data_IF_195893853120
#
_entry.id   IF_195893853120
#
_cell.length_a   1.000
_cell.length_b   1.000
_cell.length_c   1.000
_cell.angle_alpha   90.00
_cell.angle_beta   90.00
_cell.angle_gamma   90.00
#
_symmetry.space_group_name_H-M   'P 1'
#
loop_
_entity.id
_entity.type
_entity.pdbx_description
1 polymer ?
#
# COMPACT_ATOMS: atom_id res chain seq x y z
N UNK A 1 11.72 -12.57 2.60
CA UNK A 1 11.59 -11.44 3.69
C UNK A 1 10.57 -12.61 4.77
N UNK A 2 10.75 -12.39 5.70
CA UNK A 2 9.85 -12.49 7.12
C UNK A 2 9.13 -11.59 6.85
N UNK A 3 7.66 -11.83 7.56
CA UNK A 3 6.59 -11.15 7.17
C UNK A 3 5.65 -11.45 8.89
N UNK A 4 5.48 -10.77 9.59
CA UNK A 4 4.93 -11.12 10.89
C UNK A 4 3.42 -10.43 10.71
N UNK A 5 2.50 -11.41 11.25
CA UNK A 5 0.89 -11.01 10.49
C UNK A 5 0.48 -11.22 12.19
N UNK A 6 -0.28 -10.58 12.05
CA UNK A 6 -1.73 -10.37 13.16
C UNK A 6 -3.00 -10.69 12.46
N UNK A 7 -3.48 -11.27 12.89
CA UNK A 7 -5.00 -12.16 12.14
C UNK A 7 -5.69 -11.15 12.79
N UNK A 8 -7.18 -11.00 11.82
CA UNK A 8 -8.10 -10.12 11.83
C UNK A 8 -9.03 -9.92 13.35
N UNK A 9 -9.01 -11.31 14.10
CA UNK A 9 -8.79 -10.87 15.39
C UNK A 9 -8.09 -9.57 16.53
N UNK A 10 -6.70 -9.50 15.98
CA UNK A 10 -6.39 -8.54 16.92
C UNK A 10 -5.88 -7.08 16.40
N UNK A 11 -6.20 -7.05 14.82
CA UNK A 11 -6.13 -6.11 13.69
C UNK A 11 -5.82 -4.74 14.84
N UNK A 12 -7.20 -4.41 15.41
CA UNK A 12 -7.94 -3.41 15.52
C UNK A 12 -8.03 -2.61 14.03
N UNK A 13 -8.37 -1.06 14.41
CA UNK A 13 -8.68 -0.02 13.28
C UNK A 13 -7.96 -0.45 12.19
N UNK A 14 -7.98 -0.20 11.13
CA UNK A 14 -6.71 0.05 9.81
C UNK A 14 -6.72 1.64 9.78
N UNK A 15 -5.62 2.12 9.60
CA UNK A 15 -5.16 2.83 9.33
C UNK A 15 -4.09 3.68 8.24
N UNK A 16 -3.87 4.27 7.64
CA UNK A 16 -3.54 5.05 6.77
C UNK A 16 -1.84 4.70 7.01
N UNK A 17 -1.28 4.23 6.35
CA UNK A 17 0.03 3.53 6.48
C UNK A 17 0.56 2.67 7.05
N UNK A 18 -0.42 1.69 7.38
CA UNK A 18 -0.45 0.09 7.90
C UNK A 18 0.01 -0.78 6.49
N UNK A 19 0.56 -1.25 6.58
CA UNK A 19 0.72 -2.84 5.83
C UNK A 19 -0.10 -3.65 5.33
N UNK A 20 -0.39 -4.08 4.69
CA UNK A 20 -1.43 -5.78 4.99
C UNK A 20 -1.29 -6.34 4.24
N UNK A 21 -1.95 -7.16 4.28
CA UNK A 21 -1.77 -8.38 3.85
C UNK A 21 -3.39 -8.62 3.00
N UNK A 22 -4.23 -8.36 2.19
CA UNK A 22 -5.39 -9.04 1.20
C UNK A 22 -5.13 -9.96 0.67
N UNK A 23 -6.75 -10.62 -0.15
CA UNK A 23 -6.64 -11.22 -0.94
C UNK A 23 -8.30 -11.05 -2.00
N UNK A 24 -8.23 -10.70 -3.00
CA UNK A 24 -8.87 -10.79 -3.86
C UNK A 24 -8.89 -11.89 -4.99
N UNK A 25 -10.29 -12.24 -5.02
CA UNK A 25 -10.24 -13.65 -5.81
C UNK A 25 -10.46 -12.92 -7.56
N UNK A 26 -10.55 -11.65 -7.94
CA UNK A 26 -10.32 -11.28 -8.84
C UNK A 26 -8.99 -10.93 -9.65
N UNK A 27 -8.12 -10.94 -9.03
CA UNK A 27 -6.39 -10.64 -9.03
C UNK A 27 -5.94 -12.12 -8.48
N UNK A 28 -4.64 -11.89 -9.52
CA UNK A 28 -3.37 -12.76 -9.23
C UNK A 28 -4.38 -14.19 -9.03
N UNK A 29 -5.65 -14.71 -9.54
CA UNK A 29 -6.13 -16.04 -8.63
C UNK A 29 -6.30 -16.02 -7.69
N UNK A 30 -6.58 -14.97 -6.56
CA UNK A 30 -6.41 -15.20 -5.18
C UNK A 30 -5.90 -15.27 -4.33
N UNK A 31 -4.08 -15.01 -5.17
CA UNK A 31 -2.90 -15.51 -3.98
C UNK A 31 -2.76 -14.18 -3.67
N UNK A 32 -2.41 -13.95 -2.09
CA UNK A 32 -2.76 -13.09 -1.29
C UNK A 32 -1.23 -11.87 -1.18
N UNK A 33 -1.79 -10.59 -1.46
CA UNK A 33 -0.77 -9.55 -1.73
C UNK A 33 -0.73 -8.51 -0.56
N UNK A 34 0.96 -8.12 -0.74
CA UNK A 34 1.05 -7.09 0.52
C UNK A 34 0.87 -5.87 -0.18
N UNK A 35 0.32 -5.11 0.89
CA UNK A 35 0.08 -3.50 0.10
C UNK A 35 0.04 -2.39 1.28
N UNK A 36 0.22 -1.40 1.11
CA UNK A 36 -0.03 -0.28 2.18
C UNK A 36 -1.14 0.64 2.31
N UNK A 37 -1.65 0.34 2.73
CA UNK A 37 -2.83 1.34 3.49
C UNK A 37 -2.50 2.92 3.02
N UNK A 38 -3.20 3.44 1.58
CA UNK A 38 -2.93 5.07 1.11
C UNK A 38 -4.21 5.79 2.07
N UNK A 39 -5.52 4.98 2.07
CA UNK A 39 -6.45 5.70 2.63
C UNK A 39 -7.86 4.73 2.87
N UNK A 40 -8.65 5.30 4.26
CA UNK A 40 -9.79 4.60 4.29
C UNK A 40 -10.99 4.89 3.97
N UNK A 41 -12.33 4.69 4.29
CA UNK A 41 -13.40 5.05 3.78
C UNK A 41 -13.97 6.43 4.03
N UNK A 42 -14.47 7.14 3.34
CA UNK A 42 -14.90 8.62 3.33
C UNK A 42 -13.31 9.76 3.03
N UNK A 43 -11.93 9.02 2.70
CA UNK A 43 -11.47 10.42 2.60
C UNK A 43 -11.02 9.61 0.83
N UNK A 44 -10.73 11.12 0.62
CA UNK A 44 -10.40 11.17 -1.00
C UNK A 44 -9.11 11.06 -1.45
N UNK A 45 -8.87 10.35 -2.17
CA UNK A 45 -7.33 9.90 -2.67
C UNK A 45 -7.06 10.71 -3.97
N UNK A 46 -6.16 11.68 -4.70
CA UNK A 46 -5.68 12.43 -5.94
C UNK A 46 -4.38 12.13 -5.94
N UNK A 47 -4.21 11.69 -7.41
CA UNK A 47 -3.02 11.93 -7.91
C UNK A 47 -2.29 12.48 -8.65
N UNK A 48 -1.23 13.59 -8.95
CA UNK A 48 -0.98 14.66 -9.69
C UNK A 48 0.16 14.50 -10.05
N UNK A 49 0.23 14.28 -11.04
CA UNK A 49 1.56 14.52 -12.06
C UNK A 49 2.41 15.58 -12.34
N UNK A 50 3.23 15.88 -12.13
CA UNK A 50 4.35 16.87 -12.53
C UNK A 50 4.46 16.70 -13.75
N UNK A 51 5.09 17.99 -14.48
CA UNK A 51 5.41 18.12 -15.89
C UNK A 51 6.43 16.93 -16.56
N UNK A 52 7.16 16.21 -15.35
CA UNK A 52 7.75 15.10 -15.96
C UNK A 52 7.36 13.64 -15.61
N UNK A 53 6.12 13.59 -15.49
CA UNK A 53 5.51 12.79 -15.17
C UNK A 53 5.34 11.58 -14.07
N UNK A 54 5.84 12.32 -13.48
CA UNK A 54 5.90 11.79 -11.90
C UNK A 54 4.49 12.40 -11.04
N UNK A 55 4.33 11.07 -10.42
CA UNK A 55 2.77 11.35 -9.25
C UNK A 55 3.32 11.48 -7.47
N UNK A 56 2.35 12.31 -7.28
CA UNK A 56 1.97 13.13 -5.76
C UNK A 56 1.23 12.30 -5.44
N UNK A 57 0.97 11.47 -4.44
CA UNK A 57 -0.29 10.91 -3.69
C UNK A 57 -1.07 12.18 -2.81
N UNK A 58 -2.25 12.36 -2.49
CA UNK A 58 -2.61 13.35 -1.87
C UNK A 58 -4.05 12.48 -1.27
N UNK A 59 -3.81 12.74 -0.14
CA UNK A 59 -5.36 12.59 1.14
C UNK A 59 -5.71 13.32 1.54
N UNK A 60 -7.30 14.27 1.65
CA UNK A 60 -7.65 14.84 1.46
C UNK A 60 -7.49 15.83 1.02
N UNK A 61 -6.69 16.45 0.23
CA UNK A 61 -6.15 17.49 0.03
C UNK A 61 -4.72 17.46 -0.04
N UNK A 62 -4.08 16.89 1.34
CA UNK A 62 -2.91 17.02 1.70
C UNK A 62 -2.21 15.92 0.77
N UNK A 63 -0.60 16.75 0.59
CA UNK A 63 0.12 15.50 0.20
C UNK A 63 0.88 15.03 1.25
N UNK A 64 0.64 13.46 0.95
CA UNK A 64 1.15 11.84 1.41
C UNK A 64 2.88 12.16 1.92
N UNK A 65 3.42 12.14 2.91
CA UNK A 65 4.96 12.07 3.12
C UNK A 65 4.95 10.63 3.29
N UNK A 66 5.51 9.66 2.44
CA UNK A 66 6.00 8.77 1.65
C UNK A 66 7.76 8.27 1.67
N UNK A 67 7.77 7.98 2.56
CA UNK A 67 9.81 8.20 3.14
C UNK A 67 10.39 6.09 2.77
N UNK A 68 9.15 5.50 2.35
CA UNK A 68 9.08 4.03 2.08
C UNK A 68 9.32 3.78 0.78
N UNK A 69 8.64 4.86 -0.33
CA UNK A 69 9.33 5.29 -1.74
C UNK A 69 10.60 5.00 -1.87
N UNK A 70 10.87 4.52 -2.89
CA UNK A 70 12.61 4.07 -3.53
C UNK A 70 12.80 5.09 -4.84
N UNK A 71 11.17 5.27 -5.67
CA UNK A 71 11.52 5.55 -6.88
C UNK A 71 10.29 6.50 -6.87
N UNK A 72 10.50 7.96 -7.83
CA UNK A 72 9.13 8.68 -8.51
C UNK A 72 7.81 7.57 -8.87
N UNK A 73 6.93 7.19 -8.44
CA UNK A 73 6.02 7.21 -8.99
C UNK A 73 5.60 7.47 -10.89
N UNK A 74 5.88 6.94 -11.57
CA UNK A 74 5.05 6.89 -12.68
C UNK A 74 3.68 6.53 -13.06
N UNK A 75 3.50 7.70 -13.93
CA UNK A 75 1.91 7.39 -14.76
C UNK A 75 1.37 5.86 -14.96
N UNK A 76 0.67 4.86 -14.24
CA UNK A 76 0.32 4.10 -15.25
C UNK A 76 0.05 3.36 -16.55
N UNK A 77 0.68 3.14 -17.18
CA UNK A 77 0.83 2.67 -18.69
C UNK A 77 -1.11 2.21 -18.84
N UNK A 78 -1.51 1.32 -18.60
CA UNK A 78 -2.94 1.25 -19.22
C UNK A 78 -3.86 0.77 -17.90
N UNK A 79 -5.30 0.69 -17.85
CA UNK A 79 -5.98 0.23 -17.06
C UNK A 79 -5.98 1.11 -15.56
N UNK A 80 -6.24 2.59 -16.00
CA UNK A 80 -6.20 3.11 -14.66
C UNK A 80 -7.09 3.58 -14.04
N UNK A 81 -7.26 3.73 -12.48
CA UNK A 81 -8.30 3.95 -11.99
C UNK A 81 -8.66 5.49 -11.81
N UNK A 82 -9.48 5.85 -12.28
CA UNK A 82 -9.52 7.24 -12.09
C UNK A 82 -9.68 8.22 -10.77
N UNK A 83 -8.96 8.85 -10.70
CA UNK A 83 -8.73 10.37 -9.56
C UNK A 83 -9.27 11.16 -10.01
N UNK A 84 -9.81 12.28 -8.69
CA UNK A 84 -9.53 11.79 -7.39
C UNK A 84 -10.75 10.48 -7.55
N UNK A 85 -10.61 10.29 -6.22
CA UNK A 85 -11.56 9.01 -5.95
C UNK A 85 -11.76 9.20 -4.29
N UNK A 86 -12.61 9.09 -3.96
CA UNK A 86 -13.75 8.77 -2.76
C UNK A 86 -13.88 7.33 -2.07
N UNK A 87 -13.32 7.09 -0.87
CA UNK A 87 -12.99 5.63 -0.82
C UNK A 87 -14.59 5.46 0.05
N UNK A 88 -14.91 3.87 -0.76
CA UNK A 88 -16.16 3.84 -0.54
C UNK A 88 -16.05 3.18 1.30
N UNK A 89 -17.61 3.09 1.20
CA UNK A 89 -17.79 2.13 3.01
C UNK A 89 -16.96 1.39 3.56
N UNK A 90 -16.48 0.48 3.86
CA UNK A 90 -15.84 -0.65 4.36
C UNK A 90 -14.45 -1.31 3.28
N UNK A 91 -14.21 -0.27 2.34
CA UNK A 91 -13.01 -0.06 1.78
C UNK A 91 -11.62 0.71 2.14
N UNK A 92 -10.75 0.02 1.09
CA UNK A 92 -9.75 0.94 1.39
C UNK A 92 -9.11 1.09 -0.25
N UNK A 93 -8.00 2.16 0.20
CA UNK A 93 -7.26 2.29 -1.07
C UNK A 93 -5.77 1.86 -0.55
N UNK A 94 -4.97 1.07 -1.90
CA UNK A 94 -3.73 0.40 -1.67
C UNK A 94 -2.55 0.71 -2.32
N UNK A 95 -1.86 0.93 -1.91
CA UNK A 95 -0.58 0.78 -2.96
C UNK A 95 0.80 0.13 -2.61
N UNK A 96 1.50 -0.48 -3.55
CA UNK A 96 2.89 -1.00 -3.29
C UNK A 96 3.74 0.07 -2.93
N UNK A 97 4.77 -0.83 -2.03
CA UNK A 97 5.72 0.33 -1.76
C UNK A 97 6.92 0.38 -2.80
N UNK A 98 6.72 -0.43 -3.81
CA UNK A 98 7.67 -0.24 -4.80
C UNK A 98 6.26 0.02 -6.01
N UNK A 99 6.09 1.16 -6.16
CA UNK A 99 5.40 1.84 -6.89
C UNK A 99 5.45 1.75 -8.32
N UNK A 100 6.20 1.41 -9.29
CA UNK A 100 6.26 1.32 -10.28
C UNK A 100 6.35 -0.40 -10.72
N UNK A 101 6.74 -1.03 -9.56
CA UNK A 101 6.29 -2.39 -10.22
C UNK A 101 4.91 -2.98 -9.26
N UNK A 102 3.85 -2.31 -8.85
CA UNK A 102 3.38 -2.66 -8.02
C UNK A 102 1.86 -2.78 -8.43
N UNK A 103 1.26 -3.95 -8.83
CA UNK A 103 -0.67 -3.33 -9.36
C UNK A 103 -1.19 -3.60 -8.03
N UNK A 104 -1.69 -2.55 -7.92
CA UNK A 104 -2.66 -2.10 -6.83
C UNK A 104 -3.62 -1.14 -7.19
N UNK A 105 -4.57 -0.10 -6.34
CA UNK A 105 -5.70 0.38 -6.55
C UNK A 105 -5.83 1.28 -7.62
N UNK A 106 -4.48 1.82 -8.26
CA UNK A 106 -4.34 2.87 -8.96
C UNK A 106 -4.89 1.79 -10.41
N UNK A 107 -4.91 0.50 -10.34
CA UNK A 107 -5.45 0.02 -11.55
C UNK A 107 -7.01 -0.27 -11.21
N UNK A 108 -7.47 -0.21 -12.83
CA UNK A 108 -9.46 -0.27 -12.60
C UNK A 108 -9.17 -1.49 -12.04
N UNK A 109 -8.63 -2.79 -12.42
CA UNK A 109 -8.98 -4.17 -12.52
C UNK A 109 -8.64 -4.63 -11.06
N UNK A 110 -8.17 -3.66 -9.99
CA UNK A 110 -7.91 -3.61 -8.91
C UNK A 110 -8.59 -3.47 -7.82
N UNK A 111 -8.99 -1.49 -8.18
CA UNK A 111 -9.73 -1.14 -7.26
C UNK A 111 -9.53 -0.68 -6.15
N UNK A 112 -10.52 -0.50 -5.20
CA UNK A 112 -10.35 -0.65 -3.87
C UNK A 112 -10.48 -2.10 -3.21
N UNK A 113 -9.95 -2.18 -2.23
CA UNK A 113 -9.96 -3.50 -1.32
C UNK A 113 -11.20 -3.18 -0.32
N UNK A 114 -11.66 -4.09 -0.45
CA UNK A 114 -12.69 -4.45 0.93
C UNK A 114 -12.07 -4.75 2.02
N UNK A 115 -12.46 -4.27 3.43
CA UNK A 115 -11.45 -4.64 4.86
C UNK A 115 -11.91 -5.90 4.99
N UNK A 116 -13.23 -6.42 4.65
CA UNK A 116 -13.25 -8.26 4.73
C UNK A 116 -12.27 -9.19 3.75
N UNK A 117 -11.76 -8.49 3.23
CA UNK A 117 -10.74 -9.34 1.98
C UNK A 117 -9.03 -9.24 2.72
N UNK A 118 -9.00 -8.14 3.44
CA UNK A 118 -7.53 -8.42 4.87
C UNK A 118 -7.67 -9.13 5.57
N UNK A 119 -6.42 -10.53 4.90
CA UNK A 119 -6.28 -11.58 5.70
C UNK A 119 -5.91 -11.17 7.24
N UNK A 120 -4.39 -10.11 7.14
CA UNK A 120 -4.07 -9.57 8.78
C UNK A 120 -3.14 -8.10 8.34
N UNK A 121 -2.74 -7.81 9.23
CA UNK A 121 -1.57 -6.63 9.06
C UNK A 121 -0.47 -7.23 9.52
N UNK A 122 0.00 -6.48 9.12
CA UNK A 122 2.01 -6.71 8.97
C UNK A 122 2.21 -5.99 10.19
N UNK A 123 3.05 -6.13 11.28
CA UNK A 123 3.53 -5.82 12.55
C UNK A 123 5.02 -5.55 12.03
N UNK A 124 5.72 -6.21 11.71
CA UNK A 124 7.36 -5.95 10.91
C UNK A 124 7.65 -7.01 10.22
N UNK A 125 8.71 -6.53 9.42
CA UNK A 125 9.61 -7.05 8.21
C UNK A 125 10.88 -7.40 8.86
N UNK A 126 10.47 -8.93 8.85
CA UNK A 126 12.01 -9.66 9.17
C UNK A 126 13.11 -9.58 8.05
N UNK A 127 13.93 -9.98 8.35
CA UNK A 127 14.96 -10.71 7.02
C UNK A 127 15.75 -11.46 7.29
N UNK A 128 15.75 -12.54 6.91
CA UNK A 128 16.41 -13.80 7.22
C UNK A 128 17.78 -13.44 7.20
N UNK A 129 18.87 -13.64 7.77
CA UNK A 129 19.97 -14.06 7.10
C UNK A 129 20.93 -12.61 6.48
N UNK A 130 21.20 -11.67 7.16
CA UNK A 130 21.62 -10.51 6.82
C UNK A 130 23.55 -11.21 7.46
N UNK A 131 23.53 -11.96 5.91
CA UNK A 131 25.40 -11.96 6.19
C UNK A 131 25.98 -11.33 5.68
N UNK A 132 27.20 -11.04 6.31
CA UNK A 132 28.10 -10.12 6.85
C UNK A 132 27.74 -8.52 6.54
N UNK A 133 26.94 -8.44 5.27
CA UNK A 133 27.57 -7.17 4.06
C UNK A 133 26.38 -6.53 5.39
N UNK A 134 26.47 -5.32 5.70
CA UNK A 134 25.82 -4.80 6.67
C UNK A 134 25.33 -3.41 6.31
N UNK A 135 25.70 -3.13 4.79
CA UNK A 135 25.10 -1.70 4.45
C UNK A 135 23.39 -1.90 4.20
N UNK A 136 22.62 -2.73 4.53
CA UNK A 136 21.32 -2.42 4.71
C UNK A 136 20.62 -1.87 5.35
N UNK A 137 19.72 -0.94 4.87
CA UNK A 137 19.19 0.04 5.53
C UNK A 137 17.92 -0.91 6.68
N UNK A 138 18.76 -0.68 7.93
CA UNK A 138 17.99 -1.23 8.78
C UNK A 138 16.64 -0.62 9.23
N UNK A 139 16.58 0.80 8.94
CA UNK A 139 15.40 1.52 8.91
C UNK A 139 14.28 1.08 8.76
N UNK A 140 14.19 -0.48 7.00
CA UNK A 140 13.24 -1.23 6.98
C UNK A 140 12.84 -1.85 7.62
N UNK A 141 13.83 -2.46 8.73
CA UNK A 141 13.75 -3.18 9.66
C UNK A 141 13.25 -2.97 11.05
N UNK A 142 11.78 -3.70 11.31
CA UNK A 142 11.20 -3.46 12.95
C UNK A 142 10.03 -2.84 12.57
N UNK A 143 9.10 -2.35 13.79
CA UNK A 143 8.11 -2.06 13.66
C UNK A 143 7.38 -1.13 12.54
N UNK A 144 6.37 -1.79 11.57
CA UNK A 144 5.68 -0.51 10.37
C UNK A 144 5.66 0.78 11.49
N UNK A 145 6.37 1.89 11.25
CA UNK A 145 5.81 3.14 11.66
C UNK A 145 4.21 3.37 10.91
N UNK A 146 3.64 3.92 12.16
CA UNK A 146 2.21 4.36 11.49
C UNK A 146 1.98 5.46 11.06
N UNK A 147 3.09 6.32 11.54
CA UNK A 147 3.27 7.59 11.40
C UNK A 147 3.03 8.76 11.08
#
# INVERSE_FOLDING_TARGET
DYVALLSNLFMGDLEQGDVIVARKESFENGEPIVKRVIATEGQTVDILYDGNGYGTVYVDGEPLDEPYILEPMVLPYYDRTSFPLTVDEGCLVVMGDNRNRSADSRYASIGQIEESQVIGKVLCILFPGCGESSSRDFGRIGALDNG
#
